data_IF_612647895292
#
_entry.id   IF_612647895292
#
_cell.length_a   1.000
_cell.length_b   1.000
_cell.length_c   1.000
_cell.angle_alpha   90.00
_cell.angle_beta   90.00
_cell.angle_gamma   90.00
#
_symmetry.space_group_name_H-M   'P 1'
#
loop_
_entity.id
_entity.type
_entity.pdbx_description
1 polymer ?
#
# COMPACT_ATOMS: atom_id res chain seq x y z
N UNK A 1 -7.68 10.50 -11.22
CA UNK A 1 -7.46 9.44 -9.82
C UNK A 1 -7.16 7.79 -11.25
N UNK A 2 -6.11 7.27 -10.91
CA UNK A 2 -5.78 6.01 -11.58
C UNK A 2 -5.87 4.97 -10.71
N UNK A 3 -6.97 3.59 -11.17
CA UNK A 3 -7.18 2.95 -10.07
C UNK A 3 -6.19 1.81 -10.02
N UNK A 4 -5.50 1.27 -9.05
CA UNK A 4 -4.59 0.36 -8.56
C UNK A 4 -5.27 -0.94 -9.38
N UNK A 5 -3.89 -1.70 -10.13
CA UNK A 5 -4.08 -3.08 -11.28
C UNK A 5 -4.18 -3.86 -9.91
N UNK A 6 -4.78 -4.99 -10.09
CA UNK A 6 -5.22 -5.73 -9.46
C UNK A 6 -5.54 -6.25 -7.87
N UNK A 7 -5.73 -6.94 -7.15
CA UNK A 7 -6.17 -6.73 -5.59
C UNK A 7 -6.17 -5.22 -4.86
N UNK A 8 -7.01 -4.61 -4.37
CA UNK A 8 -7.02 -3.54 -3.59
C UNK A 8 -7.82 -2.63 -2.58
N UNK A 9 -7.30 -2.68 -1.36
CA UNK A 9 -8.69 -2.10 -0.82
C UNK A 9 -8.42 -0.29 -0.33
N UNK A 10 -9.49 0.05 -0.68
CA UNK A 10 -9.45 2.04 -0.10
C UNK A 10 -10.27 2.03 1.04
N UNK A 11 -9.79 2.91 2.39
CA UNK A 11 -10.24 2.82 3.56
C UNK A 11 -10.03 4.58 3.94
N UNK A 12 -11.11 4.69 4.54
CA UNK A 12 -11.49 5.72 4.99
C UNK A 12 -11.40 5.66 6.42
N UNK A 13 -10.71 6.67 7.09
CA UNK A 13 -10.01 6.66 8.31
C UNK A 13 -10.59 7.39 9.39
N UNK A 14 -11.36 7.37 10.40
CA UNK A 14 -12.01 8.11 11.12
C UNK A 14 -11.36 8.19 12.73
N UNK A 15 -11.88 9.78 12.97
CA UNK A 15 -11.68 10.26 14.52
C UNK A 15 -13.12 10.21 14.87
N UNK A 16 -13.78 9.39 15.71
CA UNK A 16 -14.69 9.37 16.00
C UNK A 16 -15.72 9.29 14.61
N UNK A 17 -16.59 10.27 14.31
CA UNK A 17 -17.56 10.14 13.06
C UNK A 17 -16.78 10.83 11.84
N UNK A 18 -15.66 11.54 12.49
CA UNK A 18 -15.08 12.54 11.27
C UNK A 18 -14.20 11.89 10.41
N UNK A 19 -14.38 11.66 9.24
CA UNK A 19 -13.05 11.30 8.54
C UNK A 19 -12.02 12.22 8.06
N UNK A 20 -10.54 11.51 9.02
CA UNK A 20 -9.60 12.08 8.99
C UNK A 20 -8.35 11.82 8.07
N UNK A 21 -8.40 11.28 7.20
CA UNK A 21 -7.39 10.34 5.99
C UNK A 21 -8.35 9.39 5.03
N UNK A 22 -7.30 9.22 4.27
CA UNK A 22 -7.76 8.09 2.98
C UNK A 22 -6.41 7.26 2.94
N UNK A 23 -6.59 6.44 3.22
CA UNK A 23 -5.37 5.30 2.20
C UNK A 23 -5.51 3.99 0.96
N UNK A 24 -4.88 4.19 0.53
CA UNK A 24 -5.12 2.83 -0.74
C UNK A 24 -4.14 2.12 -0.69
N UNK A 25 -4.87 0.81 -0.38
CA UNK A 25 -3.77 -0.41 -0.29
C UNK A 25 -3.58 -1.14 -1.56
N UNK A 26 -2.60 -1.44 -2.09
CA UNK A 26 -2.39 -2.42 -3.77
C UNK A 26 -2.31 -3.88 -3.17
N UNK A 27 -1.90 -5.08 -4.10
CA UNK A 27 -1.08 -5.74 -3.95
C UNK A 27 0.56 -5.51 -4.19
N UNK A 28 0.90 -6.51 -3.99
CA UNK A 28 2.38 -6.58 -4.26
C UNK A 28 2.58 -6.67 -5.91
N UNK A 29 3.27 -5.36 -6.61
CA UNK A 29 4.06 -5.40 -8.15
C UNK A 29 4.80 -6.94 -7.82
N UNK A 30 4.76 -7.52 -9.00
CA UNK A 30 4.91 -8.80 -9.49
C UNK A 30 6.97 -8.19 -9.43
N UNK A 31 7.48 -7.18 -10.63
CA UNK A 31 8.49 -6.99 -11.28
C UNK A 31 9.01 -5.54 -10.31
N UNK A 32 9.40 -5.47 -9.25
CA UNK A 32 10.01 -4.36 -8.58
C UNK A 32 11.36 -5.00 -7.58
N UNK A 33 12.37 -4.94 -8.72
CA UNK A 33 13.69 -4.97 -8.13
C UNK A 33 14.39 -4.40 -7.16
N UNK A 34 14.13 -3.28 -6.90
CA UNK A 34 14.16 -1.94 -5.64
C UNK A 34 13.84 -2.82 -4.03
N UNK A 35 12.68 -2.88 -4.24
CA UNK A 35 11.80 -4.08 -2.81
C UNK A 35 12.67 -5.62 -2.37
N UNK A 36 13.22 -6.01 -3.74
CA UNK A 36 13.37 -7.44 -3.43
C UNK A 36 14.90 -7.21 -2.80
N UNK A 37 15.78 -6.47 -3.61
CA UNK A 37 16.80 -6.31 -3.09
C UNK A 37 17.08 -5.52 -1.27
N UNK A 38 16.25 -4.91 -1.30
CA UNK A 38 16.18 -4.01 0.16
C UNK A 38 15.97 -4.65 0.94
N UNK A 39 15.45 -6.10 0.61
CA UNK A 39 14.75 -7.00 1.90
C UNK A 39 15.75 -8.27 1.62
N UNK A 40 16.65 -7.48 0.83
CA UNK A 40 17.81 -9.17 0.99
C UNK A 40 16.94 -10.45 0.27
N UNK A 41 15.82 -10.06 -0.33
CA UNK A 41 14.96 -11.50 -0.65
C UNK A 41 15.87 -11.83 -2.09
N UNK A 42 16.20 -13.14 -2.22
CA UNK A 42 16.56 -14.08 -3.75
C UNK A 42 15.33 -14.41 -4.58
N UNK A 43 15.19 -14.80 -5.80
CA UNK A 43 13.91 -15.18 -6.62
C UNK A 43 13.36 -16.01 -5.51
N UNK A 44 13.91 -17.23 -5.01
CA UNK A 44 12.68 -17.92 -4.23
C UNK A 44 12.37 -17.93 -3.20
N UNK A 45 12.88 -16.65 -2.02
CA UNK A 45 12.48 -16.04 -1.24
C UNK A 45 11.15 -15.48 -1.67
N UNK A 46 11.44 -14.29 -2.79
CA UNK A 46 10.17 -13.72 -3.50
C UNK A 46 9.17 -14.31 -3.32
N UNK A 47 9.64 -15.54 -4.57
CA UNK A 47 8.02 -16.31 -4.66
C UNK A 47 6.94 -16.83 -3.47
N UNK A 48 8.27 -17.15 -2.08
CA UNK A 48 7.36 -18.00 -0.93
C UNK A 48 6.81 -16.72 -0.41
N UNK A 49 7.20 -15.18 -0.41
CA UNK A 49 6.75 -14.37 0.48
C UNK A 49 6.05 -13.04 -0.26
N UNK A 50 5.91 -12.84 -1.38
CA UNK A 50 5.08 -11.77 -2.17
C UNK A 50 3.78 -11.15 -2.25
N UNK A 51 3.00 -12.76 -2.10
CA UNK A 51 1.62 -13.01 -1.53
C UNK A 51 1.21 -12.04 -0.20
N UNK A 52 2.30 -11.70 0.45
CA UNK A 52 1.91 -11.27 1.90
C UNK A 52 2.53 -10.00 1.72
N UNK A 53 3.00 -9.02 0.92
CA UNK A 53 3.15 -7.95 0.50
C UNK A 53 1.63 -7.28 0.04
N UNK A 54 1.48 -5.95 1.23
CA UNK A 54 0.65 -4.88 0.53
C UNK A 54 1.65 -3.76 0.20
N UNK A 55 1.21 -3.01 -0.87
CA UNK A 55 1.96 -1.43 -0.55
C UNK A 55 0.13 -0.42 -0.61
N UNK A 56 1.26 0.90 0.20
CA UNK A 56 0.80 1.82 0.12
C UNK A 56 0.71 2.54 -0.79
N UNK A 57 -0.47 2.48 -2.19
CA UNK A 57 -0.19 3.33 -3.30
C UNK A 57 -0.42 4.78 -2.73
N UNK A 58 -1.16 4.60 -1.97
CA UNK A 58 -1.75 6.33 -1.52
C UNK A 58 -2.51 6.64 -0.55
N UNK A 59 -1.32 8.16 0.36
CA UNK A 59 -2.37 8.47 1.50
C UNK A 59 -2.61 9.37 1.35
N UNK A 60 -3.43 9.90 2.35
CA UNK A 60 -3.86 11.15 2.21
C UNK A 60 -4.72 11.49 3.46
N UNK A 61 -3.97 13.01 4.14
CA UNK A 61 -4.19 13.46 5.47
C UNK A 61 -5.18 14.59 4.68
N UNK A 62 -6.52 14.46 5.12
CA UNK A 62 -7.49 15.78 5.14
C UNK A 62 -6.99 17.26 4.97
N UNK A 63 -6.82 18.22 4.32
CA UNK A 63 -6.71 19.45 4.64
C UNK A 63 -6.48 20.32 5.27
N UNK A 64 -7.79 19.54 6.24
CA UNK A 64 -8.41 20.54 7.45
C UNK A 64 -7.51 19.87 9.04
N UNK A 65 -6.98 18.95 8.95
CA UNK A 65 -6.13 17.78 10.06
C UNK A 65 -4.59 18.69 10.04
N UNK A 66 -4.37 19.01 11.32
CA UNK A 66 -3.53 19.62 11.83
C UNK A 66 -2.11 18.55 12.67
N UNK A 67 -1.29 18.91 12.07
CA UNK A 67 -0.08 17.96 12.89
C UNK A 67 1.07 18.15 13.40
#
# INVERSE_FOLDING_TARGET
YAQPVGEHLKCMVYAGTRPVALFAWSSAPRHLGPRDRFLGWSPAVRRQNIAGIAYNARYLILPWVEV
#
